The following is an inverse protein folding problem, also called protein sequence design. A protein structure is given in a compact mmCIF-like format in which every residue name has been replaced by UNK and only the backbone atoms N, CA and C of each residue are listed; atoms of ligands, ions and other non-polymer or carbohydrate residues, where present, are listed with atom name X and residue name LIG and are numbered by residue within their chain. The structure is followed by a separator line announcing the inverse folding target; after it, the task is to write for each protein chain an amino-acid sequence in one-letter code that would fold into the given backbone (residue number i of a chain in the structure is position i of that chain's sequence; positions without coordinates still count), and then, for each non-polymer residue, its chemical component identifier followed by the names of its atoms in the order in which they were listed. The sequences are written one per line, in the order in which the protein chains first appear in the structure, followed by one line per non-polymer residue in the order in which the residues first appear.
data_IF_438484550401
#
_entry.id   IF_438484550401
#
_cell.length_a   1.000
_cell.length_b   1.000
_cell.length_c   1.000
_cell.angle_alpha   90.00
_cell.angle_beta   90.00
_cell.angle_gamma   90.00
#
_symmetry.space_group_name_H-M   'P 1'
#
loop_
_entity.id
_entity.type
_entity.pdbx_description
1 polymer ?
#
# COMPACT_ATOMS: atom_id res chain seq x y z
N UNK A 1 -36.53 -4.64 -19.26
CA UNK A 1 -35.16 -5.00 -18.39
C UNK A 1 -34.34 -3.63 -18.32
N UNK A 2 -34.77 -2.81 -16.98
CA UNK A 2 -33.41 -1.77 -17.01
C UNK A 2 -32.55 -1.99 -16.54
N UNK A 3 -31.09 -1.82 -17.02
CA UNK A 3 -30.12 -1.26 -16.46
C UNK A 3 -30.13 -0.31 -15.60
N UNK A 4 -29.72 -0.83 -13.82
CA UNK A 4 -29.59 0.61 -13.57
C UNK A 4 -28.04 1.09 -13.94
N UNK A 5 -28.27 2.29 -13.68
CA UNK A 5 -27.24 3.48 -14.46
C UNK A 5 -25.54 2.76 -13.70
N UNK A 6 -24.30 1.88 -14.14
CA UNK A 6 -23.62 1.20 -13.46
C UNK A 6 -22.97 2.98 -12.83
N UNK A 7 -22.70 3.08 -11.49
CA UNK A 7 -22.23 4.33 -10.29
C UNK A 7 -20.77 4.32 -11.35
N UNK A 8 -20.62 5.84 -11.39
CA UNK A 8 -19.34 6.64 -11.98
C UNK A 8 -17.88 6.60 -10.46
N UNK A 9 -17.15 6.31 -11.37
CA UNK A 9 -15.69 6.33 -9.82
C UNK A 9 -15.98 7.33 -8.89
N UNK A 10 -16.50 8.58 -9.30
CA UNK A 10 -16.55 9.35 -8.05
C UNK A 10 -17.78 9.15 -7.38
N UNK A 11 -18.92 8.96 -7.97
CA UNK A 11 -20.19 8.44 -7.31
C UNK A 11 -19.90 7.01 -6.18
N UNK A 12 -19.17 6.45 -6.90
CA UNK A 12 -18.63 4.72 -5.68
C UNK A 12 -17.48 5.39 -4.65
N UNK A 13 -16.58 6.37 -4.89
CA UNK A 13 -15.74 6.90 -4.18
C UNK A 13 -16.68 7.60 -2.97
N UNK A 14 -17.82 8.90 -3.10
CA UNK A 14 -18.14 9.42 -2.36
C UNK A 14 -19.19 8.43 -1.68
N UNK A 15 -19.70 7.19 -2.16
CA UNK A 15 -20.28 6.37 -1.53
C UNK A 15 -19.41 5.64 -0.71
N UNK A 16 -18.52 5.10 -0.91
CA UNK A 16 -17.03 4.00 -0.06
C UNK A 16 -16.57 5.20 1.26
N UNK A 17 -16.36 7.02 0.71
CA UNK A 17 -16.78 8.07 2.37
C UNK A 17 -17.82 8.01 2.80
N UNK A 18 -18.92 7.74 2.33
CA UNK A 18 -19.82 7.48 3.47
C UNK A 18 -20.10 6.53 4.30
N UNK A 19 -19.88 5.40 3.94
CA UNK A 19 -19.70 4.06 4.64
C UNK A 19 -18.55 4.31 5.87
N UNK A 20 -17.56 4.72 5.33
CA UNK A 20 -16.25 5.01 6.49
C UNK A 20 -16.69 5.85 7.27
N UNK A 21 -17.13 6.97 7.02
CA UNK A 21 -17.10 8.34 7.85
C UNK A 21 -18.29 7.76 8.70
N UNK A 22 -18.96 7.07 8.61
CA UNK A 22 -20.17 6.77 9.62
C UNK A 22 -19.66 6.26 11.18
N UNK A 23 -18.60 5.76 11.13
CA UNK A 23 -17.87 5.07 12.75
C UNK A 23 -18.11 3.92 13.04
N UNK A 24 -19.55 3.43 12.67
CA UNK A 24 -20.17 2.44 13.06
C UNK A 24 -20.18 1.01 11.99
N UNK A 25 -18.88 0.39 12.22
CA UNK A 25 -18.83 -1.27 11.12
C UNK A 25 -19.55 -2.03 11.79
N UNK A 26 -20.59 -2.34 10.58
CA UNK A 26 -21.21 -3.86 10.89
C UNK A 26 -20.88 -4.47 9.58
N UNK A 27 -21.24 -5.73 9.28
CA UNK A 27 -20.98 -6.92 8.82
C UNK A 27 -21.52 -6.10 6.96
N UNK A 28 -22.86 -5.25 7.43
CA UNK A 28 -23.35 -4.79 5.87
C UNK A 28 -22.12 -3.63 5.47
N UNK A 29 -21.66 -3.08 6.43
CA UNK A 29 -20.64 -1.89 5.96
C UNK A 29 -19.11 -1.91 5.50
N UNK A 30 -19.00 -3.37 6.14
CA UNK A 30 -18.22 -3.82 5.32
C UNK A 30 -18.41 -4.78 4.04
N UNK A 31 -19.34 -5.39 3.65
CA UNK A 31 -19.75 -5.76 2.30
C UNK A 31 -19.99 -4.45 1.47
N UNK A 32 -20.36 -3.58 1.82
CA UNK A 32 -20.42 -1.85 1.20
C UNK A 32 -19.35 -1.67 0.63
N UNK A 33 -17.92 -1.51 1.42
CA UNK A 33 -17.03 -0.84 1.25
C UNK A 33 -16.60 -2.13 0.39
N UNK A 34 -16.64 -3.15 0.53
CA UNK A 34 -15.62 -4.50 -0.21
C UNK A 34 -16.59 -3.79 -1.93
N UNK A 35 -17.72 -3.96 -2.15
CA UNK A 35 -18.25 -3.49 -3.16
C UNK A 35 -17.71 -2.36 -3.84
N UNK A 36 -17.75 -0.99 -3.53
CA UNK A 36 -17.15 -0.08 -3.81
C UNK A 36 -15.60 -0.16 -4.09
N UNK A 37 -14.84 -0.63 -3.39
CA UNK A 37 -13.66 -1.02 -3.48
C UNK A 37 -13.28 -1.88 -5.34
N UNK A 38 -13.99 -2.89 -5.19
CA UNK A 38 -14.23 -4.42 -6.34
C UNK A 38 -14.72 -3.01 -7.35
N UNK A 39 -15.66 -2.42 -7.44
CA UNK A 39 -15.92 -1.92 -8.40
C UNK A 39 -15.40 -0.14 -9.17
N UNK A 40 -13.91 0.02 -8.22
CA UNK A 40 -13.09 0.91 -8.88
C UNK A 40 -13.14 1.90 -8.19
N UNK A 41 -14.09 2.02 -6.84
CA UNK A 41 -13.62 3.55 -5.85
C UNK A 41 -11.99 3.66 -5.70
N UNK A 42 -11.91 5.02 -5.52
CA UNK A 42 -10.48 6.10 -5.48
C UNK A 42 -10.01 5.67 -4.37
N UNK A 43 -9.54 5.17 -3.47
CA UNK A 43 -9.08 5.06 -2.34
C UNK A 43 -7.71 6.01 -1.80
N UNK A 44 -7.32 6.55 -2.61
CA UNK A 44 -6.64 7.89 -2.50
C UNK A 44 -6.89 9.32 -2.65
N UNK A 45 -8.08 8.90 -2.68
CA UNK A 45 -8.98 10.93 -2.46
C UNK A 45 -8.78 10.93 -0.73
N UNK A 46 -8.49 11.92 -0.24
CA UNK A 46 -8.78 12.66 0.76
C UNK A 46 -9.81 12.95 1.14
N UNK A 47 -10.71 13.07 2.44
CA UNK A 47 -11.37 13.54 3.05
C UNK A 47 -11.52 15.20 2.82
N UNK A 48 -11.93 15.86 3.26
CA UNK A 48 -12.16 17.61 3.52
C UNK A 48 -11.20 17.78 4.96
N UNK A 49 -10.79 17.06 5.93
CA UNK A 49 -9.58 17.40 6.49
C UNK A 49 -8.44 16.63 6.47
N UNK A 50 -7.71 16.54 4.77
CA UNK A 50 -6.99 15.92 4.50
C UNK A 50 -7.29 14.06 5.32
N UNK A 51 -7.66 13.99 5.35
CA UNK A 51 -7.65 12.36 6.28
C UNK A 51 -7.91 11.66 5.22
N UNK A 52 -6.95 10.53 5.09
CA UNK A 52 -7.21 9.61 4.52
C UNK A 52 -8.21 8.25 5.13
N UNK A 53 -9.08 7.04 4.09
CA UNK A 53 -9.77 6.04 4.67
C UNK A 53 -9.05 5.24 5.54
N UNK A 54 -8.26 4.64 5.36
CA UNK A 54 -7.28 4.30 6.31
C UNK A 54 -6.88 4.93 7.09
N UNK A 55 -6.99 5.97 7.39
CA UNK A 55 -6.66 6.55 8.72
C UNK A 55 -8.14 6.74 9.90
N UNK A 56 -8.96 7.18 9.13
CA UNK A 56 -10.63 6.85 9.62
C UNK A 56 -11.03 5.51 10.60
N UNK A 57 -10.27 4.62 9.72
CA UNK A 57 -10.58 3.02 10.07
C UNK A 57 -9.98 2.70 10.86
N UNK A 58 -8.82 3.11 11.29
CA UNK A 58 -7.36 2.77 11.95
C UNK A 58 -8.00 3.36 13.51
N UNK A 59 -8.45 4.98 13.63
CA UNK A 59 -8.95 5.56 14.65
C UNK A 59 -10.17 4.84 15.29
N UNK A 60 -11.30 4.32 14.11
CA UNK A 60 -12.54 3.88 14.74
C UNK A 60 -11.92 2.54 15.09
N UNK A 61 -11.02 1.99 15.02
CA UNK A 61 -10.31 0.87 15.38
C UNK A 61 -9.52 0.75 16.69
N UNK A 62 -8.62 1.75 16.94
CA UNK A 62 -8.23 2.14 18.21
C UNK A 62 -9.57 2.20 19.49
N UNK A 63 -10.63 3.63 18.88
CA UNK A 63 -12.08 3.60 19.90
C UNK A 63 -12.59 2.29 19.97
N UNK A 64 -12.87 1.10 18.86
CA UNK A 64 -13.69 0.27 19.46
C UNK A 64 -12.52 -0.70 20.45
N UNK A 65 -11.42 -0.96 20.61
CA UNK A 65 -10.71 -1.54 21.03
C UNK A 65 -10.58 -0.78 22.68
N UNK A 66 -10.44 0.28 22.83
CA UNK A 66 -10.15 0.61 24.22
C UNK A 66 -11.89 0.37 24.63
N UNK A 67 -12.85 0.58 23.91
CA UNK A 67 -14.40 0.61 24.35
C UNK A 67 -14.39 -1.47 24.39
N UNK A 68 -13.58 -2.06 24.09
CA UNK A 68 -13.90 -3.92 24.44
C UNK A 68 -14.99 -4.25 23.40
N UNK A 69 -15.11 -3.63 22.09
CA UNK A 69 -15.89 -4.13 21.34
C UNK A 69 -14.86 -4.77 20.22
N UNK A 70 -14.52 -6.22 20.43
CA UNK A 70 -13.79 -7.43 19.47
C UNK A 70 -14.23 -7.33 18.31
N UNK A 71 -15.59 -7.78 18.54
CA UNK A 71 -16.14 -7.77 17.15
C UNK A 71 -15.91 -6.81 15.83
N UNK A 72 -16.03 -5.39 16.41
CA UNK A 72 -16.09 -3.99 15.50
C UNK A 72 -14.83 -3.77 15.06
N UNK A 73 -13.67 -4.28 15.85
CA UNK A 73 -12.16 -4.34 16.11
C UNK A 73 -11.67 -5.43 15.18
N UNK A 74 -12.45 -6.43 14.72
CA UNK A 74 -12.17 -7.16 13.58
C UNK A 74 -12.62 -6.53 12.48
N UNK A 75 -13.79 -6.17 12.35
CA UNK A 75 -14.74 -5.54 11.31
C UNK A 75 -13.61 -4.42 10.31
N UNK A 76 -12.86 -3.57 11.58
CA UNK A 76 -12.06 -2.73 11.27
C UNK A 76 -10.64 -2.92 10.45
N UNK A 77 -10.10 -4.19 11.15
CA UNK A 77 -8.85 -4.79 10.66
C UNK A 77 -9.32 -5.51 8.88
N UNK A 78 -10.34 -5.87 8.92
CA UNK A 78 -11.19 -6.62 7.63
C UNK A 78 -10.69 -5.64 6.69
N UNK A 79 -11.76 -4.31 6.91
CA UNK A 79 -11.57 -2.90 6.14
C UNK A 79 -10.52 -2.32 5.69
N UNK A 80 -9.13 -2.32 6.92
CA UNK A 80 -7.88 -2.14 6.79
C UNK A 80 -7.15 -2.57 5.82
N UNK A 81 -7.24 -4.36 5.81
CA UNK A 81 -6.62 -5.27 4.80
C UNK A 81 -7.06 -4.55 3.77
N UNK A 82 -8.46 -4.87 3.37
CA UNK A 82 -8.83 -4.84 2.01
C UNK A 82 -8.66 -3.29 0.97
N UNK A 83 -8.52 -2.23 1.62
CA UNK A 83 -7.98 -0.69 1.79
C UNK A 83 -6.31 -1.27 1.33
N UNK A 84 -5.78 -2.05 2.37
CA UNK A 84 -4.24 -2.24 1.57
C UNK A 84 -3.83 -3.09 1.02
N UNK A 85 -4.73 -4.25 -0.19
CA UNK A 85 -4.71 -5.06 -0.84
C UNK A 85 -4.82 -4.11 -2.34
N UNK A 86 -5.69 -3.22 -1.92
CA UNK A 86 -6.28 -2.19 -3.32
C UNK A 86 -5.04 -1.48 -3.30
N UNK A 87 -4.40 -0.63 -2.13
CA UNK A 87 -3.27 0.22 -2.41
C UNK A 87 -1.96 -0.37 -2.61
N UNK A 88 -1.73 -1.67 -2.54
CA UNK A 88 -0.47 -2.31 -3.20
C UNK A 88 -1.08 -2.68 -4.75
N UNK A 89 -2.32 -3.23 -5.60
CA UNK A 89 -2.48 -2.94 -6.75
C UNK A 89 -2.40 -1.68 -7.42
N UNK A 90 -2.24 -0.74 -6.58
CA UNK A 90 -2.21 0.85 -7.07
C UNK A 90 -0.51 1.23 -7.36
N UNK A 91 0.39 0.68 -6.32
CA UNK A 91 1.16 0.79 -5.88
C UNK A 91 2.20 0.55 -7.03
N UNK A 92 2.13 -1.02 -7.72
CA UNK A 92 2.45 -1.60 -9.13
C UNK A 92 2.12 -0.91 -9.98
N UNK A 93 0.75 -0.33 -10.30
CA UNK A 93 0.77 0.44 -11.61
C UNK A 93 1.79 1.91 -11.28
N UNK A 94 1.73 2.93 -9.84
CA UNK A 94 2.70 4.24 -9.45
C UNK A 94 4.32 3.64 -9.84
N UNK A 95 4.66 2.51 -9.58
CA UNK A 95 5.82 1.64 -9.80
C UNK A 95 6.24 1.85 -11.35
N UNK A 96 5.15 1.11 -12.23
CA UNK A 96 5.49 0.99 -13.51
C UNK A 96 5.28 2.28 -14.45
N UNK A 97 5.06 3.42 -13.52
CA UNK A 97 5.11 4.92 -14.66
C UNK A 97 5.96 5.36 -13.81
N UNK A 98 6.71 5.19 -12.80
CA UNK A 98 7.82 5.94 -12.24
C UNK A 98 7.66 7.02 -11.61
N UNK A 99 6.15 7.00 -10.77
CA UNK A 99 6.07 8.31 -9.72
C UNK A 99 6.16 7.98 -8.88
N UNK A 100 7.07 8.46 -8.22
CA UNK A 100 7.76 8.20 -6.80
C UNK A 100 6.46 8.76 -5.37
N UNK A 101 5.92 9.79 -6.32
CA UNK A 101 4.83 10.55 -5.15
C UNK A 101 3.87 9.77 -4.58
N UNK A 102 3.30 9.25 -6.39
CA UNK A 102 2.28 7.98 -5.72
C UNK A 102 2.42 7.21 -5.02
N UNK A 103 3.27 6.40 -4.80
CA UNK A 103 4.03 5.28 -4.36
C UNK A 103 4.83 5.71 -3.06
N UNK A 104 4.98 7.05 -2.47
CA UNK A 104 5.19 7.20 -1.10
C UNK A 104 4.04 7.32 -0.63
N UNK A 105 2.97 8.04 -1.08
CA UNK A 105 1.34 8.06 -0.58
C UNK A 105 1.02 6.56 -0.63
N UNK A 106 0.83 5.92 -1.36
CA UNK A 106 0.49 4.49 -1.31
C UNK A 106 0.93 3.59 0.02
N UNK A 107 2.23 3.80 0.25
CA UNK A 107 3.12 2.70 1.28
C UNK A 107 2.92 3.77 2.72
N UNK A 108 3.53 4.93 2.66
CA UNK A 108 2.96 5.51 4.24
C UNK A 108 2.10 5.93 4.76
N UNK A 109 1.22 6.14 3.93
CA UNK A 109 -0.56 6.85 4.13
C UNK A 109 -1.08 5.56 3.79
N UNK A 110 -1.26 4.56 2.79
CA UNK A 110 -2.92 3.62 2.58
C UNK A 110 -2.05 2.31 2.83
N UNK A 111 -0.80 2.17 3.20
CA UNK A 111 0.00 1.19 3.79
C UNK A 111 -0.15 -0.07 2.90
N UNK A 112 0.12 0.50 1.47
CA UNK A 112 0.70 -0.79 0.61
C UNK A 112 1.70 -1.23 0.77
N UNK A 113 1.50 -3.02 0.46
CA UNK A 113 2.74 -4.18 0.75
C UNK A 113 4.11 -3.45 -0.35
N UNK A 114 5.27 -3.41 0.22
CA UNK A 114 6.44 -3.22 -0.80
C UNK A 114 6.57 -4.08 -1.39
N UNK A 115 6.83 -5.65 -0.52
CA UNK A 115 7.80 -6.69 -0.98
C UNK A 115 7.01 -7.36 -1.97
N UNK A 116 5.53 -7.74 -1.52
CA UNK A 116 4.82 -8.63 -2.38
C UNK A 116 5.22 -9.49 -2.89
N UNK A 117 6.18 -10.92 -2.57
CA UNK A 117 7.57 -11.77 -2.85
C UNK A 117 6.34 -12.86 -3.10
N UNK A 118 4.85 -13.05 -2.60
CA UNK A 118 4.40 -14.64 -3.19
C UNK A 118 4.19 -14.48 -4.59
N UNK A 119 3.93 -13.01 -5.28
CA UNK A 119 3.72 -12.45 -6.73
C UNK A 119 4.80 -12.27 -7.61
N UNK A 120 6.03 -11.81 -6.84
CA UNK A 120 7.10 -11.15 -7.94
C UNK A 120 8.25 -12.15 -7.16
N UNK A 121 8.09 -13.27 -6.52
CA UNK A 121 9.40 -14.07 -6.05
C UNK A 121 10.32 -13.34 -4.97
N UNK A 122 11.36 -13.78 -4.85
CA UNK A 122 12.16 -13.85 -3.38
C UNK A 122 12.67 -12.61 -3.62
N UNK A 123 12.95 -11.67 -4.74
CA UNK A 123 13.54 -10.26 -4.68
C UNK A 123 12.13 -9.23 -4.84
N UNK A 124 10.67 -9.61 -4.47
CA UNK A 124 9.62 -9.06 -4.53
C UNK A 124 9.69 -7.85 -5.57
N UNK A 125 8.89 -7.04 -5.33
CA UNK A 125 8.93 -6.01 -5.82
C UNK A 125 10.17 -5.27 -6.57
N UNK A 126 11.16 -5.48 -6.11
CA UNK A 126 12.30 -4.95 -6.45
C UNK A 126 13.10 -5.40 -7.66
N UNK A 127 12.97 -6.94 -8.01
CA UNK A 127 13.42 -7.95 -8.67
C UNK A 127 12.52 -7.38 -9.90
N UNK A 128 11.25 -6.72 -10.15
CA UNK A 128 10.79 -6.52 -11.04
C UNK A 128 10.98 -5.46 -11.45
N UNK A 129 11.26 -4.92 -10.52
CA UNK A 129 11.56 -3.00 -10.71
C UNK A 129 13.12 -3.25 -11.80
N UNK A 130 13.86 -3.80 -11.25
CA UNK A 130 15.12 -4.34 -12.12
C UNK A 130 15.60 -4.71 -13.56
N UNK A 131 14.05 -5.18 -13.82
CA UNK A 131 13.96 -5.77 -15.33
C UNK A 131 13.05 -4.60 -15.57
N UNK A 132 12.78 -3.47 -15.62
CA UNK A 132 12.49 -2.93 -16.60
C UNK A 132 13.36 -1.85 -17.50
N UNK A 133 13.64 -1.20 -18.36
CA UNK A 133 14.55 -0.81 -19.37
C UNK A 133 15.35 0.32 -18.80
N UNK A 134 14.33 0.92 -17.83
CA UNK A 134 14.18 2.43 -17.74
C UNK A 134 13.95 2.64 -15.69
N UNK A 135 13.95 1.81 -14.99
CA UNK A 135 13.94 2.23 -14.05
C UNK A 135 14.95 2.93 -13.28
N UNK A 136 14.48 3.86 -12.59
CA UNK A 136 14.89 5.27 -12.05
C UNK A 136 15.51 4.37 -10.45
N UNK A 137 17.08 4.91 -10.21
CA UNK A 137 17.70 4.36 -9.60
C UNK A 137 16.66 4.82 -7.45
N UNK A 138 15.98 6.02 -7.52
CA UNK A 138 15.44 6.26 -6.70
C UNK A 138 14.10 5.72 -6.32
N UNK A 139 13.38 5.08 -7.42
CA UNK A 139 12.48 3.82 -7.16
C UNK A 139 13.19 2.64 -6.54
N UNK A 140 14.43 2.10 -6.84
CA UNK A 140 14.88 0.87 -6.17
C UNK A 140 15.01 1.02 -4.72
N UNK A 141 16.09 2.40 -4.69
CA UNK A 141 16.40 2.64 -3.18
C UNK A 141 14.97 2.77 -2.40
N UNK A 142 13.99 3.63 -2.60
CA UNK A 142 12.46 3.97 -1.92
C UNK A 142 11.87 2.34 -1.69
N UNK A 143 12.37 1.37 -2.82
CA UNK A 143 11.61 0.00 -1.99
C UNK A 143 12.24 -0.50 -1.27
N UNK A 144 13.48 -0.68 -1.34
CA UNK A 144 14.47 -1.04 -0.03
C UNK A 144 14.30 -0.41 1.07
N UNK A 145 14.05 0.83 0.63
CA UNK A 145 13.89 1.50 2.37
C UNK A 145 13.04 1.31 3.01
N UNK A 146 11.53 1.29 2.58
CA UNK A 146 10.37 0.88 2.47
C UNK A 146 9.82 -0.59 3.07
N UNK A 147 10.79 -1.72 3.00
CA UNK A 147 10.62 -3.05 3.46
C UNK A 147 11.78 -3.67 4.01
N UNK A 148 11.70 -4.17 5.12
CA UNK A 148 13.11 -4.71 5.51
C UNK A 148 13.15 -6.32 4.94
N UNK A 149 12.61 -6.80 4.35
CA UNK A 149 12.43 -8.14 3.04
C UNK A 149 13.53 -7.66 1.85
N UNK A 150 12.77 -6.28 1.65
CA UNK A 150 13.64 -5.93 0.00
C UNK A 150 15.26 -5.84 0.46
N UNK A 151 15.55 -5.51 2.01
CA UNK A 151 16.93 -4.95 2.46
C UNK A 151 17.72 -6.46 2.48
N UNK A 152 17.26 -7.33 3.10
CA UNK A 152 17.48 -8.84 3.60
C UNK A 152 18.19 -9.33 2.17
N UNK A 153 16.89 -9.11 1.55
CA UNK A 153 17.00 -10.15 0.01
C UNK A 153 18.22 -9.26 -0.78
N UNK A 154 18.65 -8.30 -0.68
CA UNK A 154 20.33 -7.60 -0.93
C UNK A 154 20.98 -7.87 -0.15
N UNK A 155 21.23 -7.96 0.68
CA UNK A 155 22.05 -7.90 1.72
C UNK A 155 23.25 -9.14 1.50
N UNK A 156 24.13 -8.73 0.97
CA UNK A 156 25.36 -9.95 1.17
C UNK A 156 26.31 -10.02 2.29
N UNK A 157 26.22 -11.23 2.83
CA UNK A 157 27.12 -11.01 4.20
C UNK A 157 28.44 -11.22 3.62
N UNK A 158 29.68 -10.39 4.19
CA UNK A 158 30.79 -10.26 4.35
C UNK A 158 31.58 -10.96 5.32
N UNK A 159 32.80 -11.91 4.82
CA UNK A 159 33.47 -12.56 5.24
C UNK A 159 33.43 -12.26 6.80
N UNK A 160 33.87 -10.94 7.00
CA UNK A 160 33.97 -10.58 8.59
C UNK A 160 32.70 -11.03 9.07
N UNK A 161 31.75 -10.68 8.59
CA UNK A 161 30.19 -10.71 9.39
C UNK A 161 29.85 -9.50 9.56
N UNK A 162 29.94 -8.69 8.56
CA UNK A 162 29.14 -7.24 8.09
C UNK A 162 27.98 -7.82 7.30
N UNK A 163 27.10 -6.82 7.35
CA UNK A 163 25.72 -6.61 6.50
C UNK A 163 25.78 -5.94 5.66
N UNK A 164 26.70 -5.89 4.29
CA UNK A 164 26.28 -4.81 3.43
C UNK A 164 25.25 -4.70 2.30
N UNK A 165 24.21 -3.90 2.11
CA UNK A 165 23.08 -4.25 1.04
C UNK A 165 23.87 -4.00 -0.55
N UNK A 166 23.16 -4.56 -1.24
CA UNK A 166 23.66 -4.35 -2.86
C UNK A 166 23.43 -2.74 -3.00
N UNK A 167 22.75 -1.73 -2.50
CA UNK A 167 23.05 -0.42 -2.98
C UNK A 167 24.35 -0.34 -1.86
N UNK A 168 24.43 -0.06 -0.62
CA UNK A 168 25.55 0.48 -0.43
C UNK A 168 27.16 -0.30 -1.14
N UNK A 169 27.18 -1.22 -1.78
CA UNK A 169 28.04 -1.96 -2.31
C UNK A 169 27.97 -1.50 -3.41
N UNK A 170 26.86 -0.83 -4.68
CA UNK A 170 27.05 -0.05 -5.96
C UNK A 170 27.30 1.26 -5.71
N UNK A 171 27.34 2.35 -4.54
CA UNK A 171 27.26 3.12 -3.71
C UNK A 171 29.21 3.26 -3.40
N UNK A 172 29.17 2.33 -3.40
CA UNK A 172 30.87 2.21 -2.28
C UNK A 172 32.43 1.63 -4.00
N UNK A 173 31.74 1.19 -4.36
CA UNK A 173 32.35 1.08 -6.00
C UNK A 173 32.45 2.28 -6.59
N UNK A 174 31.53 2.93 -6.71
CA UNK A 174 31.70 4.13 -7.66
C UNK A 174 32.42 5.20 -7.15
N UNK A 175 32.74 5.02 -5.66
CA UNK A 175 33.93 5.98 -5.03
C UNK A 175 35.06 5.44 -4.88
N UNK A 176 34.97 4.11 -5.86
CA UNK A 176 36.76 3.28 -5.99
C UNK A 176 37.29 3.72 -7.36
N UNK A 177 36.34 4.41 -8.22
CA UNK A 177 37.11 4.87 -9.79
C UNK A 177 37.54 6.18 -9.46
N UNK A 178 38.69 6.57 -8.74
CA UNK A 178 39.39 7.56 -9.48
C UNK A 178 40.80 7.48 -9.24
#
# INVERSE_FOLDING_TARGET
MGSSPSKTIAGLTADLWRSINRGVYDQQSLTRIQNCISNGADITSPNKDRQYMRAVVLEQQQRNSVAGREREVNICQRIITQLQIKASELFIQQLNIGDLNGMRLLVKTLGADCYQGEKYGPLGLVGDALKQPNVRLAIIEFLIENDERNRMALTKRDIDGGETTCIQLATNNKSDVH
#
